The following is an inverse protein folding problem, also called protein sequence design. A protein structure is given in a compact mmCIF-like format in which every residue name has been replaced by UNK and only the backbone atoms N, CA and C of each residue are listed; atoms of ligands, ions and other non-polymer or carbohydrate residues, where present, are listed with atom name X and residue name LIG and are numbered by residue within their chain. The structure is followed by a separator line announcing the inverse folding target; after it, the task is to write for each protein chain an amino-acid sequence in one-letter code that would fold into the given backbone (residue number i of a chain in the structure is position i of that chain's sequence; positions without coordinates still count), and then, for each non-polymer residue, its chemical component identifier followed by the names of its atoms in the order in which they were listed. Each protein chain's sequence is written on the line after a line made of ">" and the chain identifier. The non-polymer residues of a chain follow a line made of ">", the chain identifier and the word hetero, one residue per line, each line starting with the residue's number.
data_IF_591687055084
#
_entry.id   IF_591687055084
#
_cell.length_a   1.000
_cell.length_b   1.000
_cell.length_c   1.000
_cell.angle_alpha   90.00
_cell.angle_beta   90.00
_cell.angle_gamma   90.00
#
_symmetry.space_group_name_H-M   'P 1'
#
loop_
_entity.id
_entity.type
_entity.pdbx_description
1 polymer ?
#
# COMPACT_ATOMS: atom_id res chain seq x y z
N UNK A 1 6.49 12.93 38.02
CA UNK A 1 5.72 12.22 37.27
C UNK A 1 6.11 11.14 36.70
N UNK A 2 5.35 9.90 36.59
CA UNK A 2 5.87 8.36 35.91
C UNK A 2 5.34 8.37 34.71
N UNK A 3 5.81 8.38 33.69
CA UNK A 3 5.58 8.14 32.08
C UNK A 3 4.96 6.78 32.10
N UNK A 4 4.08 6.24 31.32
CA UNK A 4 3.30 5.08 31.09
C UNK A 4 4.51 4.18 30.23
N UNK A 5 4.41 2.97 30.13
CA UNK A 5 5.37 2.76 28.74
C UNK A 5 5.10 2.82 27.57
N UNK A 6 3.62 2.75 27.38
CA UNK A 6 3.14 3.06 26.34
C UNK A 6 3.22 4.09 25.65
N UNK A 7 3.64 5.49 26.65
CA UNK A 7 4.19 6.75 25.62
C UNK A 7 2.81 7.02 24.64
N UNK A 8 3.25 8.09 23.99
CA UNK A 8 2.33 8.72 22.95
C UNK A 8 1.99 7.61 22.25
N UNK A 9 0.32 8.04 21.67
CA UNK A 9 0.17 7.20 20.85
C UNK A 9 0.31 8.03 19.40
N UNK A 10 0.65 7.30 18.63
CA UNK A 10 0.54 7.93 17.32
C UNK A 10 -0.75 7.64 16.44
N UNK A 11 -1.30 8.27 15.69
CA UNK A 11 -2.55 8.42 14.92
C UNK A 11 -2.52 8.21 14.05
N UNK A 12 -2.44 6.74 13.78
CA UNK A 12 -1.96 6.20 12.50
C UNK A 12 -3.56 5.74 11.97
N UNK A 13 -4.64 6.76 11.85
CA UNK A 13 -5.53 6.37 11.30
C UNK A 13 -5.44 6.41 9.53
N UNK A 14 -6.44 5.45 8.87
CA UNK A 14 -6.50 5.86 7.36
C UNK A 14 -6.68 7.22 6.84
N UNK A 15 -5.90 7.71 6.10
CA UNK A 15 -6.29 8.75 5.51
C UNK A 15 -6.71 8.48 3.64
N UNK A 16 -8.10 8.63 3.23
CA UNK A 16 -8.22 8.48 2.22
C UNK A 16 -8.20 9.55 1.43
N UNK A 17 -7.71 8.95 0.14
CA UNK A 17 -7.37 10.23 -0.84
C UNK A 17 -7.90 9.44 -2.19
N UNK A 18 -8.46 9.78 -3.40
CA UNK A 18 -8.88 9.91 -4.67
C UNK A 18 -7.70 10.37 -5.85
N UNK A 19 -7.44 9.23 -6.32
CA UNK A 19 -6.41 9.47 -7.56
C UNK A 19 -7.51 9.20 -8.91
N UNK A 20 -6.67 10.06 -9.95
CA UNK A 20 -7.31 9.02 -11.69
C UNK A 20 -6.23 8.20 -11.82
N UNK A 21 -6.14 6.82 -12.87
CA UNK A 21 -5.35 6.04 -12.93
C UNK A 21 -5.23 6.35 -14.53
N UNK A 22 -4.53 6.36 -15.27
CA UNK A 22 -4.58 5.84 -16.42
C UNK A 22 -5.34 4.93 -16.88
N UNK A 23 -5.87 4.90 -17.91
CA UNK A 23 -6.15 3.52 -18.76
C UNK A 23 -5.30 2.23 -18.27
N UNK A 24 -4.10 2.48 -19.14
CA UNK A 24 -2.98 1.29 -19.12
C UNK A 24 -2.73 1.13 -17.64
N UNK A 25 -2.67 2.06 -16.69
CA UNK A 25 -2.38 1.88 -15.33
C UNK A 25 -3.09 0.57 -14.85
N UNK A 26 -4.58 1.81 -15.07
CA UNK A 26 -5.80 0.59 -14.17
C UNK A 26 -5.80 -1.13 -15.17
N UNK A 27 -5.57 -1.01 -16.39
CA UNK A 27 -5.43 -2.65 -16.84
C UNK A 27 -4.42 -2.96 -16.13
N UNK A 28 -3.40 -2.51 -16.11
CA UNK A 28 -2.04 -3.50 -15.77
C UNK A 28 -2.25 -3.12 -14.31
N UNK A 29 -3.07 -2.84 -13.22
CA UNK A 29 -3.36 -3.11 -12.15
C UNK A 29 -4.59 -4.29 -12.10
N UNK A 30 -5.27 -4.26 -13.00
CA UNK A 30 -6.03 -5.35 -12.78
C UNK A 30 -5.69 -6.68 -13.22
N UNK A 31 -4.50 -6.62 -14.05
CA UNK A 31 -3.85 -7.80 -14.11
C UNK A 31 -3.33 -8.71 -13.35
N UNK A 32 -2.38 -7.58 -12.75
CA UNK A 32 -1.59 -8.07 -11.58
C UNK A 32 -2.66 -8.81 -10.72
N UNK A 33 -3.75 -7.83 -9.88
CA UNK A 33 -4.52 -8.58 -8.74
C UNK A 33 -4.70 -9.92 -9.07
N UNK A 34 -4.80 -10.33 -10.60
CA UNK A 34 -5.49 -11.74 -10.86
C UNK A 34 -4.25 -12.63 -10.66
N UNK A 35 -2.72 -12.07 -11.32
CA UNK A 35 -1.91 -12.57 -11.28
C UNK A 35 -1.63 -13.26 -9.97
N UNK A 36 -2.05 -12.07 -8.70
CA UNK A 36 -1.60 -12.01 -7.29
C UNK A 36 -2.01 -12.92 -6.91
N UNK A 37 -3.41 -13.37 -6.97
CA UNK A 37 -4.72 -14.18 -6.71
C UNK A 37 -3.80 -15.37 -6.83
N UNK A 38 -3.64 -16.05 -8.18
CA UNK A 38 -3.24 -17.11 -8.58
C UNK A 38 -1.92 -17.26 -7.69
N UNK A 39 -1.11 -16.73 -7.50
CA UNK A 39 0.33 -16.94 -6.68
C UNK A 39 -0.01 -17.41 -5.42
N UNK A 40 -1.06 -16.30 -4.48
CA UNK A 40 -1.34 -16.31 -3.27
C UNK A 40 -2.50 -17.47 -2.82
N UNK A 41 -2.99 -18.26 -3.87
CA UNK A 41 -4.12 -18.99 -3.47
C UNK A 41 -5.29 -18.33 -3.19
N UNK A 42 -5.80 -17.36 -3.22
CA UNK A 42 -7.05 -16.42 -3.80
C UNK A 42 -8.25 -16.87 -4.28
N UNK A 43 -9.45 -17.00 -3.97
CA UNK A 43 -10.41 -17.53 -4.76
C UNK A 43 -10.54 -16.24 -5.45
N UNK A 44 -10.61 -14.80 -5.26
CA UNK A 44 -11.26 -13.76 -5.81
C UNK A 44 -9.92 -13.11 -6.07
N UNK A 45 -9.27 -12.41 -7.26
CA UNK A 45 -8.57 -11.54 -6.93
C UNK A 45 -9.15 -10.34 -6.09
N UNK A 46 -7.94 -9.48 -5.20
CA UNK A 46 -8.40 -7.88 -4.38
C UNK A 46 -8.47 -6.98 -5.10
N UNK A 47 -9.27 -6.14 -4.72
CA UNK A 47 -9.73 -5.29 -4.81
C UNK A 47 -8.85 -4.15 -5.69
N UNK A 48 -8.49 -3.22 -6.38
CA UNK A 48 -7.39 -2.73 -6.74
C UNK A 48 -7.09 -1.63 -5.55
N UNK A 49 -8.25 -0.95 -5.30
CA UNK A 49 -7.77 0.14 -4.54
C UNK A 49 -6.75 -0.68 -2.71
N UNK A 50 -7.32 -2.17 -2.88
CA UNK A 50 -6.30 -2.69 -1.33
C UNK A 50 -5.17 -3.60 -1.85
N UNK A 51 -4.52 -2.95 -3.03
CA UNK A 51 -3.13 -3.55 -3.85
C UNK A 51 -2.30 -2.06 -3.82
N UNK A 52 -2.94 -1.32 -3.56
CA UNK A 52 -2.43 0.54 -4.02
C UNK A 52 -1.10 1.15 -2.90
N UNK A 53 -2.12 0.53 -1.85
CA UNK A 53 -1.07 1.04 -0.93
C UNK A 53 0.09 -0.04 -0.57
N UNK A 54 0.03 -1.40 -0.28
CA UNK A 54 1.11 -1.86 0.13
C UNK A 54 1.95 -1.94 -1.67
N UNK A 55 1.84 -1.64 -2.46
CA UNK A 55 2.46 -1.18 -3.75
C UNK A 55 3.65 0.22 -3.35
N UNK A 56 2.46 0.96 -2.76
CA UNK A 56 3.54 2.00 -3.07
C UNK A 56 4.31 2.24 -1.10
N UNK A 57 4.10 1.41 -0.32
CA UNK A 57 4.76 1.00 0.61
C UNK A 57 6.29 0.23 0.19
N UNK A 58 6.03 -0.78 -0.66
CA UNK A 58 7.13 -1.32 -0.90
C UNK A 58 8.02 -0.87 -1.88
N UNK A 59 7.75 0.35 -2.87
CA UNK A 59 8.26 1.56 -3.53
C UNK A 59 9.32 1.92 -2.61
N UNK A 60 8.64 2.75 -1.76
CA UNK A 60 9.31 3.39 -1.29
C UNK A 60 10.00 2.69 -0.07
N UNK A 61 10.21 1.81 0.44
CA UNK A 61 10.87 0.82 1.14
C UNK A 61 12.32 0.84 0.33
N UNK A 62 12.11 0.59 -0.90
CA UNK A 62 13.17 0.16 -1.75
C UNK A 62 14.21 1.24 -2.79
N UNK A 63 13.59 2.58 -2.57
CA UNK A 63 13.68 3.62 -3.05
C UNK A 63 15.01 4.20 -2.24
N UNK A 64 16.15 3.89 -3.12
CA UNK A 64 17.49 4.79 -2.04
C UNK A 64 17.38 5.73 -1.72
N UNK A 65 16.90 6.56 -2.98
CA UNK A 65 16.97 8.41 -3.08
C UNK A 65 16.16 8.46 -1.66
N UNK A 66 14.85 8.56 -1.82
CA UNK A 66 13.81 8.33 -1.08
C UNK A 66 14.33 8.08 0.51
N UNK A 67 14.72 7.09 1.20
CA UNK A 67 14.72 6.40 2.20
C UNK A 67 16.46 7.12 2.31
N UNK A 68 17.36 8.08 1.38
CA UNK A 68 18.37 8.64 2.03
C UNK A 68 18.41 10.06 2.56
N UNK A 69 16.80 10.16 2.41
CA UNK A 69 16.08 11.67 2.73
C UNK A 69 15.18 11.84 3.86
N UNK A 70 15.00 10.69 4.29
CA UNK A 70 13.91 10.48 5.47
C UNK A 70 14.17 10.87 6.83
#
# INVERSE_FOLDING_TARGET
>A
MVKLKLGPIEDDKPVKISVELSAAVHRDLTAYARIHASDTGLIHPMAIERLIGPMLERFMASDRGFRRNV
#
